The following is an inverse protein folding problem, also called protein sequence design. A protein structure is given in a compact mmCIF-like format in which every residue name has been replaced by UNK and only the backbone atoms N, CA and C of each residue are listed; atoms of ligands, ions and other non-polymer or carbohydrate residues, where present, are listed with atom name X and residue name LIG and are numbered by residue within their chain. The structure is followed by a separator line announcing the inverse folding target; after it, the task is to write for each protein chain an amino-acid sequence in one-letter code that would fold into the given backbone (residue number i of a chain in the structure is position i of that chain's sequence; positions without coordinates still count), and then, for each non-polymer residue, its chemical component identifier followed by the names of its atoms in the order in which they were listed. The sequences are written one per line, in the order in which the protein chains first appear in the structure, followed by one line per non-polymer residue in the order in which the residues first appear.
data_IF_785884030979
#
_entry.id   IF_785884030979
#
_cell.length_a   1.000
_cell.length_b   1.000
_cell.length_c   1.000
_cell.angle_alpha   90.00
_cell.angle_beta   90.00
_cell.angle_gamma   90.00
#
_symmetry.space_group_name_H-M   'P 1'
#
loop_
_entity.id
_entity.type
_entity.pdbx_description
1 polymer ?
#
# COMPACT_ATOMS: atom_id res chain seq x y z
N UNK A 1 -57.13 -33.76 -49.10
CA UNK A 1 -56.15 -32.32 -48.70
C UNK A 1 -55.69 -32.67 -47.02
N UNK A 2 -54.49 -32.32 -47.39
CA UNK A 2 -53.25 -32.45 -46.25
C UNK A 2 -53.01 -31.41 -45.47
N UNK A 3 -53.76 -30.61 -44.32
CA UNK A 3 -52.85 -29.38 -44.08
C UNK A 3 -51.95 -29.60 -43.40
N UNK A 4 -50.49 -29.19 -43.68
CA UNK A 4 -49.45 -29.40 -43.05
C UNK A 4 -49.49 -27.86 -42.30
N UNK A 5 -49.51 -28.40 -41.09
CA UNK A 5 -48.91 -27.23 -40.13
C UNK A 5 -47.70 -26.78 -39.67
N UNK A 6 -47.08 -25.97 -39.85
CA UNK A 6 -46.01 -25.62 -39.92
C UNK A 6 -45.97 -25.71 -38.51
N UNK A 7 -44.92 -26.02 -37.59
CA UNK A 7 -44.74 -25.77 -36.36
C UNK A 7 -43.55 -25.36 -36.12
N UNK A 8 -43.52 -23.81 -36.00
CA UNK A 8 -42.30 -22.74 -35.36
C UNK A 8 -41.87 -23.76 -34.37
N UNK A 9 -40.94 -23.90 -34.33
CA UNK A 9 -39.67 -24.33 -33.00
C UNK A 9 -39.21 -22.76 -33.22
N UNK A 10 -40.04 -22.47 -31.67
CA UNK A 10 -39.42 -21.32 -31.17
C UNK A 10 -38.31 -21.79 -30.16
N UNK A 11 -36.83 -21.79 -30.91
CA UNK A 11 -35.29 -22.38 -29.82
C UNK A 11 -35.23 -20.33 -28.95
N UNK A 12 -35.96 -20.86 -27.80
CA UNK A 12 -35.75 -19.85 -26.58
C UNK A 12 -34.25 -20.38 -26.19
N UNK A 13 -32.90 -19.61 -26.66
CA UNK A 13 -31.63 -19.54 -26.33
C UNK A 13 -31.74 -18.57 -24.85
N UNK A 14 -31.74 -19.73 -23.74
CA UNK A 14 -31.54 -18.99 -22.92
C UNK A 14 -30.01 -18.73 -22.53
N UNK A 15 -29.45 -17.06 -23.28
CA UNK A 15 -28.55 -17.14 -22.78
C UNK A 15 -28.17 -16.69 -20.60
N UNK A 16 -27.66 -17.72 -20.06
CA UNK A 16 -27.32 -17.78 -19.16
C UNK A 16 -26.13 -17.71 -18.60
N UNK A 17 -26.01 -15.69 -18.49
CA UNK A 17 -24.74 -14.83 -18.42
C UNK A 17 -24.44 -15.49 -16.92
N UNK A 18 -23.52 -16.78 -17.39
CA UNK A 18 -22.28 -16.66 -15.75
C UNK A 18 -22.06 -16.06 -15.43
N UNK A 19 -22.05 -15.10 -14.52
CA UNK A 19 -21.74 -14.42 -13.62
C UNK A 19 -20.65 -14.89 -13.08
N UNK A 20 -18.99 -15.41 -13.71
CA UNK A 20 -18.14 -15.60 -12.71
C UNK A 20 -17.98 -14.41 -11.95
N UNK A 21 -18.36 -14.14 -11.00
CA UNK A 21 -18.01 -14.07 -9.53
C UNK A 21 -15.95 -14.26 -9.77
N UNK A 22 -15.04 -13.75 -10.04
CA UNK A 22 -13.64 -14.07 -10.17
C UNK A 22 -13.79 -13.61 -8.35
N UNK A 23 -13.42 -14.27 -7.40
CA UNK A 23 -13.18 -14.30 -6.36
C UNK A 23 -11.84 -13.80 -6.43
N UNK A 24 -11.91 -12.44 -5.73
CA UNK A 24 -10.31 -11.58 -5.62
C UNK A 24 -9.94 -12.15 -4.80
N UNK A 25 -9.18 -13.37 -4.88
CA UNK A 25 -8.04 -13.59 -3.31
C UNK A 25 -7.27 -12.78 -3.24
N UNK A 26 -7.73 -11.76 -2.28
CA UNK A 26 -6.30 -10.82 -1.71
C UNK A 26 -5.17 -11.57 -1.38
N UNK A 27 -4.46 -11.54 -1.80
CA UNK A 27 -2.99 -12.13 -1.83
C UNK A 27 -2.58 -11.07 -1.09
N UNK A 28 -2.13 -11.77 0.22
CA UNK A 28 -1.21 -10.71 0.98
C UNK A 28 0.26 -11.12 0.66
N UNK A 29 0.96 -10.30 0.23
CA UNK A 29 2.45 -10.23 -0.31
C UNK A 29 3.21 -9.55 1.00
N UNK A 30 4.20 -10.32 1.82
CA UNK A 30 4.81 -9.78 2.59
C UNK A 30 6.42 -9.57 2.32
N UNK A 31 6.84 -8.10 1.89
CA UNK A 31 7.96 -7.79 1.75
C UNK A 31 9.03 -7.55 3.22
N UNK A 32 9.71 -8.73 3.23
CA UNK A 32 10.74 -8.84 4.69
C UNK A 32 12.20 -9.20 3.09
N UNK A 33 13.02 -8.26 3.64
CA UNK A 33 14.02 -8.61 3.31
C UNK A 33 15.17 -8.98 4.47
N UNK A 34 15.34 -9.99 4.77
CA UNK A 34 16.47 -10.71 5.65
C UNK A 34 16.07 -10.29 7.06
N UNK A 35 17.50 -10.34 7.78
CA UNK A 35 17.48 -10.96 9.41
C UNK A 35 17.93 -9.36 10.18
N UNK A 36 17.86 -8.29 9.87
CA UNK A 36 18.28 -7.16 10.02
C UNK A 36 16.93 -6.33 10.65
N UNK A 37 16.31 -6.99 11.49
CA UNK A 37 15.03 -5.87 12.09
C UNK A 37 15.27 -4.86 12.73
N UNK A 38 15.34 -3.97 12.46
CA UNK A 38 16.05 -2.49 13.32
C UNK A 38 14.42 -1.42 12.90
N UNK A 39 14.35 -1.07 14.28
CA UNK A 39 13.32 0.17 14.91
C UNK A 39 13.79 1.50 14.34
N UNK A 40 13.12 1.83 13.36
CA UNK A 40 13.12 2.89 12.52
C UNK A 40 12.16 4.02 12.57
N UNK A 41 11.79 5.36 12.46
CA UNK A 41 10.72 6.20 11.78
C UNK A 41 9.56 6.08 10.95
N UNK A 42 10.68 5.23 10.01
CA UNK A 42 9.24 4.74 8.67
C UNK A 42 8.16 4.18 8.83
N UNK A 43 6.93 4.55 7.79
CA UNK A 43 6.49 5.17 7.01
C UNK A 43 5.84 6.17 7.58
N UNK A 44 6.44 6.58 9.17
CA UNK A 44 5.91 7.47 10.10
C UNK A 44 6.55 7.75 11.39
N UNK A 45 6.80 8.93 11.66
CA UNK A 45 7.54 9.66 12.77
C UNK A 45 6.15 9.92 13.71
N UNK A 46 5.97 9.52 14.91
CA UNK A 46 5.09 9.80 15.83
C UNK A 46 4.96 11.08 17.00
N UNK A 47 7.05 11.74 16.69
CA UNK A 47 7.91 12.49 17.30
C UNK A 47 7.48 13.89 16.92
N UNK A 48 6.71 14.15 15.88
CA UNK A 48 7.21 14.89 14.64
C UNK A 48 5.53 15.50 14.30
N UNK A 49 5.06 16.59 14.06
CA UNK A 49 3.25 17.10 14.15
C UNK A 49 3.16 16.44 12.44
N UNK A 50 4.25 16.82 11.38
CA UNK A 50 4.13 16.86 10.45
C UNK A 50 5.17 15.69 9.92
N UNK A 51 4.81 15.07 8.72
CA UNK A 51 5.80 14.14 8.14
C UNK A 51 5.29 13.70 6.81
N UNK A 52 6.43 13.58 5.41
CA UNK A 52 5.90 12.88 4.45
C UNK A 52 7.40 12.08 4.43
N UNK A 53 7.14 10.83 3.87
CA UNK A 53 8.23 9.57 3.77
C UNK A 53 7.16 8.91 2.57
N UNK A 54 8.51 8.65 1.85
CA UNK A 54 8.54 7.88 0.13
C UNK A 54 9.27 6.46 0.49
N UNK A 55 8.66 5.61 0.31
CA UNK A 55 9.52 4.36 -0.41
C UNK A 55 9.39 3.56 -1.42
N UNK A 56 10.81 3.69 -1.98
CA UNK A 56 10.39 2.63 -3.14
C UNK A 56 10.61 1.08 -3.06
N UNK A 57 10.05 -0.21 -3.77
CA UNK A 57 9.59 -1.27 -3.46
C UNK A 57 10.06 -1.48 -4.98
N UNK A 58 10.78 -2.78 -5.21
CA UNK A 58 11.23 -2.82 -6.13
C UNK A 58 10.38 -4.19 -6.89
N UNK A 59 10.01 -4.04 -8.53
CA UNK A 59 9.01 -5.03 -8.98
C UNK A 59 9.44 -6.77 -8.40
N UNK A 60 10.76 -6.62 -8.23
CA UNK A 60 10.60 -8.21 -7.93
C UNK A 60 10.52 -8.13 -6.48
N UNK A 61 10.25 -7.31 -5.20
CA UNK A 61 10.01 -7.69 -4.24
C UNK A 61 8.11 -7.29 -4.04
N UNK A 62 7.11 -6.34 -5.17
CA UNK A 62 6.11 -6.68 -5.26
C UNK A 62 5.42 -7.95 -5.87
N UNK A 63 6.19 -8.18 -6.83
CA UNK A 63 5.54 -9.19 -8.14
C UNK A 63 4.84 -9.16 -8.65
N UNK A 64 4.12 -9.81 -9.30
CA UNK A 64 3.13 -9.50 -10.21
C UNK A 64 1.87 -8.55 -10.70
N UNK A 65 1.22 -8.28 -11.38
CA UNK A 65 0.23 -7.26 -11.29
C UNK A 65 -0.86 -7.67 -10.20
N UNK A 66 -1.43 -6.51 -9.89
CA UNK A 66 -2.84 -7.02 -9.05
C UNK A 66 -3.22 -5.58 -8.39
N UNK A 67 -4.38 -5.86 -7.80
CA UNK A 67 -5.48 -5.32 -6.89
C UNK A 67 -4.71 -5.05 -5.88
N UNK A 68 -3.93 -4.13 -5.04
CA UNK A 68 -3.89 -3.78 -3.74
C UNK A 68 -4.37 -2.92 -2.99
N UNK A 69 -5.09 -3.58 -2.05
CA UNK A 69 -6.20 -3.34 -1.08
C UNK A 69 -5.96 -2.72 -0.45
N UNK A 70 -4.87 -2.51 0.49
CA UNK A 70 -4.17 -2.02 1.96
C UNK A 70 -2.77 -2.53 1.83
N UNK A 71 -2.23 -2.04 3.35
CA UNK A 71 -1.29 -2.46 3.41
C UNK A 71 -1.16 -2.65 5.03
N UNK A 72 0.06 -3.58 5.45
CA UNK A 72 0.57 -3.84 6.84
C UNK A 72 1.80 -3.56 7.57
N UNK A 73 1.76 -2.55 8.55
CA UNK A 73 3.48 -2.23 9.09
C UNK A 73 3.40 -2.84 10.60
N UNK A 74 4.68 -3.26 10.85
CA UNK A 74 4.62 -3.79 12.45
C UNK A 74 5.26 -2.28 13.09
N UNK A 75 4.26 -2.38 14.14
CA UNK A 75 4.46 -0.96 14.82
C UNK A 75 5.26 -1.78 16.36
N UNK A 76 6.47 -0.97 16.59
CA UNK A 76 6.45 -1.21 18.16
C UNK A 76 6.17 -0.05 18.66
N UNK A 77 5.50 0.26 19.76
CA UNK A 77 5.51 1.53 20.29
C UNK A 77 4.96 1.16 22.25
N UNK A 78 5.27 2.13 22.74
CA UNK A 78 5.29 2.14 24.39
C UNK A 78 3.67 2.58 24.56
N UNK A 79 3.17 3.53 23.50
CA UNK A 79 1.99 3.84 24.04
C UNK A 79 0.94 3.83 22.84
N UNK A 80 -0.51 3.97 22.82
CA UNK A 80 -1.20 3.77 21.39
C UNK A 80 -1.64 5.50 21.42
N UNK A 81 -0.96 5.40 20.13
CA UNK A 81 -1.54 6.78 19.68
C UNK A 81 -2.38 6.96 18.31
N UNK A 82 -3.08 7.84 17.90
CA UNK A 82 -3.69 7.88 16.91
C UNK A 82 -3.22 9.25 15.62
N UNK A 83 -2.84 9.17 14.24
CA UNK A 83 -2.64 9.69 13.68
C UNK A 83 -3.64 9.96 12.32
N UNK A 84 -3.59 10.93 11.94
CA UNK A 84 -4.15 11.51 10.38
C UNK A 84 -3.30 11.47 9.45
N UNK A 85 -3.69 10.67 8.62
CA UNK A 85 -2.69 10.44 7.62
C UNK A 85 -3.27 10.19 5.90
N UNK A 86 -2.58 10.69 5.20
CA UNK A 86 -2.65 10.00 3.76
C UNK A 86 -1.83 9.05 3.27
N UNK A 87 -2.49 8.15 2.15
CA UNK A 87 -1.42 6.91 1.56
C UNK A 87 -1.69 7.07 0.61
N UNK A 88 -0.52 7.30 -0.69
CA UNK A 88 -0.57 7.44 -1.90
C UNK A 88 0.29 6.16 -2.59
N UNK A 89 0.00 5.75 -3.79
CA UNK A 89 0.84 4.35 -4.52
C UNK A 89 0.61 5.32 -5.80
N UNK A 90 2.00 4.97 -6.58
CA UNK A 90 2.27 4.97 -7.85
C UNK A 90 3.35 3.96 -8.46
N UNK A 91 3.40 4.10 -10.17
CA UNK A 91 4.18 3.48 -10.32
C UNK A 91 5.65 4.23 -10.73
N UNK A 92 6.80 3.70 -10.91
CA UNK A 92 8.32 4.48 -10.77
C UNK A 92 9.02 3.58 -11.40
N UNK A 93 9.73 4.07 -12.18
CA UNK A 93 10.85 3.58 -12.89
C UNK A 93 12.64 3.82 -11.68
N UNK A 94 12.42 4.72 -10.65
CA UNK A 94 13.34 4.44 -10.32
C UNK A 94 13.79 3.66 -9.31
N UNK A 95 14.60 3.13 -8.93
CA UNK A 95 15.16 2.22 -8.19
C UNK A 95 15.92 2.30 -6.91
N UNK A 96 15.82 3.88 -6.51
CA UNK A 96 16.19 4.82 -5.32
C UNK A 96 16.17 6.18 -5.27
N UNK A 97 16.16 6.51 -4.35
CA UNK A 97 16.37 8.52 -4.32
C UNK A 97 17.89 9.21 -4.54
N UNK A 98 17.92 9.26 -5.70
CA UNK A 98 19.09 10.16 -6.03
C UNK A 98 19.67 11.67 -4.84
N UNK A 99 18.99 11.59 -4.04
CA UNK A 99 19.31 12.75 -3.49
C UNK A 99 18.01 13.37 -2.36
N UNK A 100 18.25 14.13 -0.97
CA UNK A 100 17.28 14.09 -0.13
C UNK A 100 16.27 15.09 -0.76
N UNK A 101 16.49 15.50 -1.63
CA UNK A 101 15.10 16.53 -2.19
C UNK A 101 14.35 15.69 -3.62
N UNK A 102 14.91 14.50 -3.93
CA UNK A 102 14.34 13.95 -5.00
C UNK A 102 13.15 12.74 -4.92
N UNK A 103 11.92 13.65 -4.10
CA UNK A 103 10.80 12.83 -4.09
C UNK A 103 9.74 13.09 -5.46
N UNK A 104 9.20 11.87 -5.18
CA UNK A 104 8.40 11.71 -6.34
C UNK A 104 6.71 12.24 -6.16
N UNK A 105 6.40 13.13 -6.78
CA UNK A 105 5.08 14.62 -6.72
C UNK A 105 4.15 13.22 -6.68
N UNK A 106 3.31 13.27 -5.22
CA UNK A 106 1.49 12.78 -4.51
C UNK A 106 1.02 13.32 -6.18
N UNK A 107 1.06 14.34 -7.07
CA UNK A 107 0.45 14.43 -8.19
C UNK A 107 0.41 13.72 -9.09
N UNK A 108 1.38 12.67 -9.30
CA UNK A 108 1.86 11.81 -10.14
C UNK A 108 1.28 10.34 -9.58
N UNK A 109 0.72 9.86 -8.29
CA UNK A 109 0.25 8.99 -7.51
C UNK A 109 -1.15 8.94 -7.47
N UNK A 110 -1.91 7.86 -7.17
CA UNK A 110 -3.07 7.68 -6.85
C UNK A 110 -3.32 7.84 -5.30
N UNK A 111 -4.12 8.56 -4.70
CA UNK A 111 -4.53 8.70 -3.30
C UNK A 111 -5.45 7.47 -2.97
N UNK A 112 -4.98 6.66 -1.88
CA UNK A 112 -5.64 5.55 -1.54
C UNK A 112 -6.36 5.33 -0.49
N UNK A 113 -5.49 5.95 0.20
CA UNK A 113 -6.26 6.31 1.87
C UNK A 113 -6.56 7.79 2.40
N UNK A 114 -7.45 8.23 3.07
CA UNK A 114 -7.10 9.67 3.74
C UNK A 114 -7.98 9.43 4.91
N UNK A 115 -6.99 9.26 6.13
CA UNK A 115 -8.09 8.82 7.59
C UNK A 115 -7.11 8.85 8.36
N UNK A 116 -7.79 8.95 9.90
CA UNK A 116 -7.12 8.23 11.27
C UNK A 116 -6.69 6.49 11.02
N UNK A 117 -5.52 6.73 11.47
CA UNK A 117 -5.03 5.12 12.09
C UNK A 117 -4.95 5.11 13.38
N UNK A 118 -4.94 3.83 13.92
CA UNK A 118 -5.00 3.71 15.67
C UNK A 118 -3.21 2.77 15.87
N UNK A 119 -2.48 3.61 16.18
CA UNK A 119 -1.09 2.75 16.46
C UNK A 119 -1.29 2.19 18.28
N UNK A 120 -1.41 0.92 18.28
CA UNK A 120 -1.96 0.08 19.37
C UNK A 120 -0.52 -0.07 20.44
N UNK A 121 0.05 0.28 21.61
CA UNK A 121 1.13 0.13 22.34
C UNK A 121 1.34 -1.28 22.03
N UNK A 122 2.70 -1.50 22.38
CA UNK A 122 3.53 -2.62 21.97
C UNK A 122 3.79 -3.33 20.79
N UNK A 123 4.58 -4.95 20.71
CA UNK A 123 4.88 -4.84 19.59
C UNK A 123 3.20 -5.63 18.48
N UNK A 124 3.45 -4.79 17.28
CA UNK A 124 1.54 -5.25 16.47
C UNK A 124 1.92 -4.47 15.09
N UNK A 125 1.15 -5.67 14.12
CA UNK A 125 0.73 -5.28 12.85
C UNK A 125 -0.32 -4.35 12.87
N UNK A 126 -0.43 -3.15 12.31
CA UNK A 126 -1.10 -1.90 12.01
C UNK A 126 -1.79 -2.20 10.56
N UNK A 127 -2.74 -2.79 10.11
CA UNK A 127 -3.43 -2.90 9.16
C UNK A 127 -4.02 -1.57 8.52
N UNK A 128 -4.43 -1.07 7.64
CA UNK A 128 -4.79 0.48 6.85
C UNK A 128 -5.40 -0.07 5.84
N UNK A 129 -6.96 -0.83 5.78
CA UNK A 129 -7.67 -0.94 4.35
C UNK A 129 -7.69 0.57 3.56
N UNK A 130 -7.66 0.63 2.18
CA UNK A 130 -7.50 1.46 1.08
C UNK A 130 -8.66 1.88 0.98
N UNK A 131 -9.35 3.46 0.92
CA UNK A 131 -10.78 3.54 0.15
C UNK A 131 -10.82 2.81 -1.01
N UNK A 132 -10.33 3.19 -1.81
CA UNK A 132 -9.51 2.51 -3.47
C UNK A 132 -8.89 1.77 -3.52
N UNK A 133 -8.74 0.49 -4.04
CA UNK A 133 -7.41 -0.48 -4.41
C UNK A 133 -6.66 0.33 -6.04
N UNK A 134 -5.36 0.21 -5.56
CA UNK A 134 -4.31 0.52 -6.53
C UNK A 134 -4.26 -0.49 -7.25
N UNK A 135 -4.50 -0.19 -8.45
CA UNK A 135 -3.79 -1.22 -9.69
C UNK A 135 -2.78 -1.32 -9.71
N UNK A 136 -2.05 -2.46 -9.55
CA UNK A 136 -0.36 -2.60 -10.06
C UNK A 136 -0.52 -3.19 -11.21
N UNK A 137 0.72 -2.52 -12.08
CA UNK A 137 0.71 -2.93 -13.54
C UNK A 137 1.77 -4.25 -13.34
N UNK A 138 2.63 -4.81 -12.24
CA UNK A 138 3.75 -6.12 -12.47
C UNK A 138 5.10 -5.56 -13.51
N UNK A 139 5.22 -4.14 -13.72
CA UNK A 139 6.17 -4.12 -14.64
C UNK A 139 7.06 -3.14 -13.72
N UNK A 140 6.77 -2.02 -13.23
CA UNK A 140 7.54 -0.89 -12.55
C UNK A 140 7.82 -1.86 -10.84
N UNK A 141 8.68 -0.47 -10.64
CA UNK A 141 8.98 -0.33 -9.26
C UNK A 141 7.75 0.31 -8.55
N UNK A 142 7.14 -0.25 -7.25
CA UNK A 142 5.79 0.42 -6.30
C UNK A 142 6.85 1.24 -5.89
N UNK A 143 5.95 2.95 -5.63
CA UNK A 143 6.22 4.34 -4.96
C UNK A 143 5.32 3.95 -3.91
N UNK A 144 5.46 3.75 -2.47
CA UNK A 144 4.34 4.22 -1.44
C UNK A 144 4.78 5.64 -0.95
N UNK A 145 3.75 6.78 -0.42
CA UNK A 145 4.02 7.96 0.03
C UNK A 145 3.10 8.06 1.08
N UNK A 146 3.44 8.24 2.33
CA UNK A 146 2.91 8.30 3.38
C UNK A 146 2.90 9.58 4.15
N UNK A 147 1.83 10.23 4.12
CA UNK A 147 2.12 11.85 4.91
C UNK A 147 1.21 11.83 5.98
N UNK A 148 1.93 12.51 6.75
CA UNK A 148 0.73 12.64 8.76
C UNK A 148 0.78 14.16 8.72
N UNK A 149 -0.66 14.00 8.63
CA UNK A 149 -1.17 15.75 8.72
C UNK A 149 -1.67 15.89 10.07
N UNK A 150 -1.39 14.88 11.06
CA UNK A 150 -2.15 14.99 12.56
C UNK A 150 -1.82 16.55 13.28
N UNK A 151 -1.03 17.43 13.21
CA UNK A 151 -0.58 18.53 13.57
C UNK A 151 -0.25 18.40 15.38
N UNK A 152 0.33 17.19 15.47
CA UNK A 152 0.71 16.86 17.20
C UNK A 152 1.60 15.51 17.37
N UNK A 153 2.65 16.09 17.97
CA UNK A 153 3.19 15.20 18.17
C UNK A 153 2.57 13.86 19.36
N UNK A 154 2.74 13.15 19.32
CA UNK A 154 2.03 12.50 19.68
C UNK A 154 3.40 10.90 20.76
N UNK A 155 3.93 11.22 20.37
CA UNK A 155 4.88 10.17 20.61
C UNK A 155 6.11 10.00 21.77
N UNK A 156 6.68 8.82 22.11
CA UNK A 156 7.88 9.00 22.75
C UNK A 156 9.21 8.54 21.85
N UNK A 157 10.30 8.95 21.52
CA UNK A 157 11.61 8.68 21.09
C UNK A 157 11.32 7.22 20.78
N UNK A 158 11.38 6.48 21.68
CA UNK A 158 11.24 5.08 21.80
C UNK A 158 10.02 4.41 20.64
N UNK A 159 9.00 5.20 20.37
CA UNK A 159 7.95 4.81 19.03
C UNK A 159 8.44 4.46 17.71
N UNK A 160 8.58 2.75 17.23
CA UNK A 160 9.21 2.87 15.98
C UNK A 160 8.67 1.72 14.65
N UNK A 161 8.23 1.67 13.73
CA UNK A 161 8.42 0.66 13.28
C UNK A 161 9.12 -0.22 13.04
N UNK A 162 9.10 -1.40 12.81
CA UNK A 162 9.97 -2.79 12.22
C UNK A 162 10.45 -2.40 10.83
N UNK A 163 11.63 -2.46 10.49
CA UNK A 163 12.13 -2.12 9.55
C UNK A 163 13.32 -3.39 9.11
N UNK A 164 13.92 -3.85 7.68
CA UNK A 164 15.51 -3.70 7.71
C UNK A 164 16.13 -2.83 7.06
N UNK A 165 17.34 -2.86 7.79
CA UNK A 165 18.42 -2.07 7.03
C UNK A 165 18.80 -2.96 5.79
N UNK A 166 19.03 -2.40 4.22
CA UNK A 166 19.54 -2.55 3.20
C UNK A 166 21.27 -3.03 3.42
N UNK A 167 21.75 -4.20 3.04
CA UNK A 167 23.21 -4.35 3.48
C UNK A 167 24.07 -3.40 2.92
N UNK A 168 22.99 -2.63 2.03
CA UNK A 168 24.41 -1.68 0.79
C UNK A 168 24.08 -0.28 1.15
N UNK A 169 25.12 0.29 1.60
CA UNK A 169 24.69 2.19 1.82
C UNK A 169 23.94 2.67 0.53
N UNK A 170 24.27 2.15 -0.77
CA UNK A 170 24.14 2.59 -2.14
C UNK A 170 22.53 2.95 -2.27
N UNK A 171 21.49 1.76 -1.45
CA UNK A 171 20.29 1.83 -1.89
C UNK A 171 19.11 2.44 -0.82
N UNK A 172 19.65 4.12 -1.34
CA UNK A 172 18.64 5.48 -0.38
C UNK A 172 17.21 5.27 -1.09
N UNK A 173 16.65 3.91 -0.82
CA UNK A 173 14.85 3.62 -1.08
C UNK A 173 13.99 4.22 -0.16
N UNK A 174 13.71 4.97 0.47
CA UNK A 174 13.62 5.63 1.58
C UNK A 174 14.12 6.90 1.91
N UNK A 175 12.89 8.38 1.80
CA UNK A 175 12.92 9.16 1.85
C UNK A 175 11.96 9.99 2.77
N UNK A 176 12.59 10.69 3.43
CA UNK A 176 11.75 11.27 4.46
C UNK A 176 12.13 12.82 4.66
N UNK A 177 10.79 13.40 5.19
CA UNK A 177 10.98 14.79 5.76
C UNK A 177 9.80 14.77 7.12
N UNK A 178 10.22 15.35 7.94
CA UNK A 178 9.18 16.01 9.35
C UNK A 178 9.09 17.57 9.63
N UNK A 179 8.06 18.28 10.26
CA UNK A 179 8.33 19.09 10.86
C UNK A 179 7.65 19.61 12.51
#
# INVERSE_FOLDING_TARGET
NSIMKNLNLLILVLLSSVFFSTNCISQLTTIIDGANESNKAGPLYTWYEYGLYQTIYSQSEVGSASGISGLEWEWDGSHTTTKTIKIWLGHTTQTDFSSTSNYIPTTSMTLVYSGTITLSSGVSWTAVTFDNAFSYNGTDNLVIAVEDNTGSFTGSSTNRFKCFTLSSSADDRTLYQYS
#
